data_IF_404541347926
#
_entry.id   IF_404541347926
#
_cell.length_a   1.000
_cell.length_b   1.000
_cell.length_c   1.000
_cell.angle_alpha   90.00
_cell.angle_beta   90.00
_cell.angle_gamma   90.00
#
_symmetry.space_group_name_H-M   'P 1'
#
loop_
_entity.id
_entity.type
_entity.pdbx_description
1 polymer ?
#
# COMPACT_ATOMS: atom_id res chain seq x y z
N UNK A 1 -5.01 -13.68 -8.00
CA UNK A 1 -4.22 -14.92 -9.26
C UNK A 1 -3.18 -15.41 -8.72
N UNK A 2 -3.18 -16.90 -9.25
CA UNK A 2 -1.83 -17.60 -8.67
C UNK A 2 -0.75 -17.22 -9.07
N UNK A 3 -1.01 -16.57 -9.77
CA UNK A 3 0.91 -15.98 -10.29
C UNK A 3 0.79 -14.56 -9.09
N UNK A 4 0.18 -14.44 -8.47
CA UNK A 4 0.86 -13.60 -7.45
C UNK A 4 1.58 -14.42 -6.41
N UNK A 5 1.15 -15.03 -6.12
CA UNK A 5 1.95 -15.79 -4.84
C UNK A 5 3.97 -16.06 -4.82
N UNK A 6 3.96 -15.52 -3.42
CA UNK A 6 5.28 -14.99 -3.77
C UNK A 6 5.67 -13.41 -3.99
N UNK A 7 5.09 -12.84 -4.92
CA UNK A 7 5.01 -11.55 -5.05
C UNK A 7 4.58 -10.17 -3.86
N UNK A 8 5.18 -9.37 -3.79
CA UNK A 8 4.73 -8.21 -3.00
C UNK A 8 3.36 -7.92 -2.95
N UNK A 9 2.98 -8.26 -1.79
CA UNK A 9 1.57 -8.11 -1.23
C UNK A 9 0.71 -7.06 -1.56
N UNK A 10 1.73 -5.77 -1.82
CA UNK A 10 1.21 -4.09 -1.53
C UNK A 10 1.07 -4.23 -3.32
N UNK A 11 2.31 -4.32 -3.85
CA UNK A 11 2.55 -4.15 -5.61
C UNK A 11 1.20 -5.35 -5.83
N UNK A 12 0.69 -6.34 -5.52
CA UNK A 12 0.02 -6.63 -6.27
C UNK A 12 -1.76 -6.48 -5.40
N UNK A 13 -2.34 -6.05 -4.83
CA UNK A 13 -3.53 -5.66 -4.00
C UNK A 13 -3.59 -4.08 -4.83
N UNK A 14 -2.50 -3.71 -5.23
CA UNK A 14 -2.62 -2.28 -5.52
C UNK A 14 -2.69 -2.11 -6.70
N UNK A 15 -2.53 -3.26 -7.70
CA UNK A 15 -3.17 -3.57 -9.04
C UNK A 15 -4.74 -3.98 -9.35
N UNK A 16 -4.98 -4.98 -8.07
CA UNK A 16 -5.98 -5.15 -8.47
C UNK A 16 -7.31 -4.39 -8.06
N UNK A 17 -7.09 -3.94 -6.69
CA UNK A 17 -7.64 -2.62 -6.92
C UNK A 17 -7.79 -1.48 -7.78
N UNK A 18 -6.87 -1.38 -8.43
CA UNK A 18 -6.94 -0.26 -9.65
C UNK A 18 -7.68 -0.61 -10.50
N UNK A 19 -7.98 -1.74 -11.07
CA UNK A 19 -8.89 -2.50 -12.12
C UNK A 19 -10.26 -2.15 -11.88
N UNK A 20 -10.62 -2.13 -9.90
CA UNK A 20 -12.35 -1.59 -10.14
C UNK A 20 -12.78 0.02 -10.32
N UNK A 21 -11.84 1.07 -10.56
CA UNK A 21 -12.17 1.84 -10.49
C UNK A 21 -10.79 3.13 -11.27
N UNK A 22 -11.25 3.18 -12.87
CA UNK A 22 -9.76 4.19 -13.58
C UNK A 22 -9.32 5.37 -12.84
N UNK A 23 -10.73 5.91 -12.13
CA UNK A 23 -10.66 7.24 -11.49
C UNK A 23 -9.93 7.06 -9.97
N UNK A 24 -9.75 6.74 -9.63
CA UNK A 24 -9.10 6.38 -8.71
C UNK A 24 -7.35 6.04 -8.86
N UNK A 25 -6.31 6.44 -8.17
CA UNK A 25 -4.96 6.26 -8.30
C UNK A 25 -4.31 5.46 -7.14
N UNK A 26 -4.38 4.31 -7.23
CA UNK A 26 -3.65 3.46 -6.20
C UNK A 26 -2.57 3.74 -5.91
N UNK A 27 -1.53 3.92 -4.85
CA UNK A 27 0.02 3.58 -4.65
C UNK A 27 0.26 3.03 -3.57
N UNK A 28 1.39 2.17 -3.58
CA UNK A 28 1.90 1.40 -3.08
C UNK A 28 3.28 1.87 -2.38
N UNK A 29 3.60 1.12 -1.65
CA UNK A 29 5.10 0.79 -1.21
C UNK A 29 5.42 -0.49 -0.03
N UNK A 30 7.12 -0.28 -0.42
CA UNK A 30 7.34 -1.94 -0.13
C UNK A 30 7.91 -1.60 1.19
N UNK A 31 7.60 -1.23 2.10
CA UNK A 31 8.25 -1.10 3.78
C UNK A 31 7.45 -1.05 4.04
N UNK A 32 8.01 -1.81 5.54
CA UNK A 32 6.57 -1.79 7.03
C UNK A 32 6.50 -0.66 7.51
N UNK A 33 5.24 -0.43 7.93
CA UNK A 33 4.52 0.51 8.96
C UNK A 33 5.69 0.92 9.87
N UNK A 34 6.85 -0.12 10.86
CA UNK A 34 7.65 0.42 11.46
C UNK A 34 9.24 1.16 11.18
N UNK A 35 9.13 0.13 9.78
CA UNK A 35 10.21 0.95 8.81
C UNK A 35 10.29 2.41 8.55
N UNK A 36 8.83 2.55 8.10
CA UNK A 36 8.81 3.97 8.05
C UNK A 36 8.21 5.12 9.09
N UNK A 37 7.63 4.65 9.78
CA UNK A 37 8.39 5.40 11.27
C UNK A 37 9.54 5.68 11.76
N UNK A 38 10.25 4.84 11.81
CA UNK A 38 11.40 5.35 12.10
C UNK A 38 12.49 6.05 10.94
N UNK A 39 12.38 6.10 10.23
CA UNK A 39 12.82 6.75 8.40
C UNK A 39 12.25 7.62 8.12
N UNK A 40 10.94 8.06 8.36
CA UNK A 40 10.60 9.25 7.91
C UNK A 40 8.81 9.42 8.79
N UNK A 41 9.14 9.46 9.91
CA UNK A 41 7.84 9.40 11.22
C UNK A 41 6.74 10.78 10.30
N UNK A 42 7.10 11.37 9.31
CA UNK A 42 6.09 12.16 8.71
C UNK A 42 5.59 11.53 7.12
N UNK A 43 5.60 10.67 7.66
CA UNK A 43 5.17 9.58 6.12
C UNK A 43 3.75 9.98 6.16
N UNK A 44 2.88 9.40 7.32
CA UNK A 44 1.52 9.22 7.20
C UNK A 44 1.40 10.32 7.44
N UNK A 45 1.63 11.18 7.85
CA UNK A 45 0.53 12.73 8.20
C UNK A 45 0.14 13.18 6.59
N UNK A 46 0.81 13.13 5.70
CA UNK A 46 0.01 13.18 4.37
C UNK A 46 -1.60 12.61 4.27
N UNK A 47 -1.57 11.86 4.84
CA UNK A 47 -2.92 10.91 4.73
C UNK A 47 -4.18 12.07 5.50
N UNK A 48 -5.79 11.70 4.80
CA UNK A 48 -6.44 12.34 5.19
C UNK A 48 -7.16 11.00 6.63
N UNK A 49 -7.10 9.96 6.13
CA UNK A 49 -7.13 8.64 6.98
C UNK A 49 -6.27 7.90 6.82
N UNK A 50 -6.13 7.27 7.84
CA UNK A 50 -4.81 5.76 7.86
C UNK A 50 -5.81 4.97 8.61
N UNK A 51 -5.83 3.19 7.88
CA UNK A 51 -6.44 2.67 8.39
C UNK A 51 -5.44 1.54 8.54
N UNK A 52 -5.39 0.40 9.87
CA UNK A 52 -4.28 0.06 9.75
C UNK A 52 -5.13 -1.52 10.32
N UNK A 53 -5.02 -3.10 9.67
CA UNK A 53 -5.16 -4.32 9.60
C UNK A 53 -4.37 -5.40 10.41
N UNK A 54 -4.39 -6.79 11.32
CA UNK A 54 -3.79 -7.25 11.48
C UNK A 54 -3.47 -8.08 10.49
#
# INVERSE_FOLDING_TARGET
DERSVGESKAKCVCAFLQELNDAVRAKYVEESPEALIETNPLFFAQFTLVIATQ
#
